data_IF_112677039137
#
_entry.id   IF_112677039137
#
_cell.length_a   1.000
_cell.length_b   1.000
_cell.length_c   1.000
_cell.angle_alpha   90.00
_cell.angle_beta   90.00
_cell.angle_gamma   90.00
#
_symmetry.space_group_name_H-M   'P 1'
#
loop_
_entity.id
_entity.type
_entity.pdbx_description
1 polymer ?
#
# COMPACT_ATOMS: atom_id res chain seq x y z
N UNK A 1 2.34 24.31 0.33
CA UNK A 1 1.46 23.29 1.90
C UNK A 1 2.36 21.62 1.36
N UNK A 2 1.71 21.14 0.36
CA UNK A 2 2.42 19.94 0.16
C UNK A 2 3.96 19.74 0.64
N UNK A 3 5.30 20.31 0.27
CA UNK A 3 6.16 20.00 0.73
C UNK A 3 6.68 19.86 2.61
N UNK A 4 5.57 21.01 2.59
CA UNK A 4 5.82 21.44 4.04
C UNK A 4 4.89 20.45 5.43
N UNK A 5 4.09 20.33 4.76
CA UNK A 5 3.63 18.46 5.50
C UNK A 5 4.32 17.43 5.00
N UNK A 6 4.74 17.15 4.05
CA UNK A 6 5.61 16.45 3.64
C UNK A 6 6.82 16.43 4.88
N UNK A 7 7.95 17.55 5.07
CA UNK A 7 8.63 17.84 5.66
C UNK A 7 8.27 17.83 7.27
N UNK A 8 6.92 17.90 7.80
CA UNK A 8 6.63 17.81 8.98
C UNK A 8 6.57 16.53 9.72
N UNK A 9 5.98 15.75 8.26
CA UNK A 9 5.88 14.04 8.27
C UNK A 9 7.09 13.23 8.50
N UNK A 10 8.51 13.71 7.88
CA UNK A 10 9.76 13.02 7.95
C UNK A 10 10.64 13.86 8.31
N UNK A 11 10.28 15.27 8.84
CA UNK A 11 11.96 15.69 9.58
C UNK A 11 12.60 16.06 8.19
N UNK A 12 12.60 15.70 7.16
CA UNK A 12 13.63 15.88 5.98
C UNK A 12 12.92 16.86 4.88
N UNK A 13 13.73 17.85 4.10
CA UNK A 13 13.86 18.77 3.55
C UNK A 13 14.30 18.36 2.20
N UNK A 14 14.71 17.14 1.88
CA UNK A 14 15.03 16.52 0.64
C UNK A 14 14.63 15.05 0.95
N UNK A 15 14.83 14.06 -0.26
CA UNK A 15 14.41 13.14 -0.03
C UNK A 15 15.06 11.73 0.30
N UNK A 16 14.71 10.91 1.13
CA UNK A 16 15.85 9.69 1.80
C UNK A 16 16.55 9.16 0.16
N UNK A 17 15.46 8.84 -0.91
CA UNK A 17 16.26 8.45 -1.85
C UNK A 17 16.82 8.91 -3.25
N UNK A 18 16.98 10.15 -2.99
CA UNK A 18 17.27 11.67 -4.06
C UNK A 18 18.96 10.91 -4.77
N UNK A 19 19.67 10.22 -3.87
CA UNK A 19 20.99 10.09 -3.95
C UNK A 19 21.32 8.40 -4.81
N UNK A 20 20.20 7.72 -4.20
CA UNK A 20 20.34 6.40 -4.81
C UNK A 20 19.07 6.41 -6.29
N UNK A 21 18.17 7.54 -6.41
CA UNK A 21 17.80 7.82 -7.92
C UNK A 21 18.86 8.40 -8.53
N UNK A 22 19.66 9.22 -8.19
CA UNK A 22 20.78 9.73 -9.28
C UNK A 22 22.01 8.39 -9.44
N UNK A 23 22.05 7.23 -8.53
CA UNK A 23 23.16 6.60 -8.62
C UNK A 23 22.30 5.72 -9.71
N UNK A 24 21.09 5.32 -9.86
CA UNK A 24 20.32 4.45 -10.69
C UNK A 24 19.83 4.89 -11.86
N UNK A 25 20.02 6.25 -12.08
CA UNK A 25 18.81 6.84 -13.05
C UNK A 25 19.36 6.26 -14.38
N UNK A 26 21.21 5.72 -14.74
CA UNK A 26 21.34 5.10 -15.77
C UNK A 26 20.39 4.01 -16.19
N UNK A 27 20.32 3.11 -14.94
CA UNK A 27 19.54 1.72 -15.12
C UNK A 27 18.00 1.82 -15.54
N UNK A 28 17.51 3.10 -14.77
CA UNK A 28 16.21 3.61 -14.85
C UNK A 28 15.76 3.54 -16.14
N UNK A 29 16.97 4.43 -16.96
CA UNK A 29 16.12 4.86 -18.18
C UNK A 29 16.47 3.85 -19.31
N UNK A 30 17.59 2.69 -19.17
CA UNK A 30 17.94 1.89 -19.79
C UNK A 30 16.61 0.94 -19.98
N UNK A 31 16.20 0.74 -18.91
CA UNK A 31 14.67 -0.25 -18.65
C UNK A 31 13.23 0.67 -18.59
N UNK A 32 12.96 1.51 -18.62
CA UNK A 32 12.29 2.49 -18.96
C UNK A 32 11.93 3.09 -20.21
N UNK A 33 13.06 3.75 -20.47
CA UNK A 33 12.60 4.27 -21.86
C UNK A 33 12.58 3.40 -23.25
N UNK A 34 11.18 4.20 -23.70
CA UNK A 34 10.80 3.16 -25.30
C UNK A 34 10.01 2.01 -24.69
N UNK A 35 10.10 1.71 -23.00
CA UNK A 35 8.98 0.34 -22.76
C UNK A 35 7.46 0.90 -22.62
N UNK A 36 6.88 -0.24 -22.60
CA UNK A 36 5.69 -0.28 -22.62
C UNK A 36 5.02 -0.62 -20.71
N UNK A 37 4.66 -0.05 -20.28
CA UNK A 37 4.42 0.11 -18.82
C UNK A 37 2.60 -0.14 -18.29
N UNK A 38 2.56 -0.74 -18.24
CA UNK A 38 1.07 -1.21 -16.89
C UNK A 38 1.05 -0.80 -15.69
N UNK A 39 0.22 0.17 -15.56
CA UNK A 39 0.15 0.41 -13.75
C UNK A 39 -1.31 0.17 -13.14
N UNK A 40 -1.23 -0.81 -12.51
CA UNK A 40 -2.65 -1.16 -11.82
C UNK A 40 -2.94 -0.30 -10.79
N UNK A 41 -3.94 -0.01 -10.02
CA UNK A 41 -4.60 0.84 -8.62
C UNK A 41 -3.25 2.27 -8.92
N UNK A 42 -3.24 2.67 -9.64
CA UNK A 42 -2.35 3.57 -10.02
C UNK A 42 -2.93 5.10 -9.55
N UNK A 43 -3.96 5.46 -10.04
CA UNK A 43 -4.65 6.16 -9.10
C UNK A 43 -4.77 6.67 -7.99
N UNK A 44 -4.24 5.83 -6.81
CA UNK A 44 -4.19 5.63 -5.46
C UNK A 44 -2.53 6.47 -5.21
N UNK A 45 -2.79 7.07 -3.82
CA UNK A 45 -1.24 7.93 -3.68
C UNK A 45 0.08 7.58 -3.99
N UNK A 46 0.26 5.94 -4.19
CA UNK A 46 1.66 5.43 -4.06
C UNK A 46 1.95 5.16 -5.67
N UNK A 47 1.20 4.97 -6.25
CA UNK A 47 1.03 4.78 -7.86
C UNK A 47 0.73 5.87 -8.47
N UNK A 48 0.06 6.50 -8.07
CA UNK A 48 0.81 8.38 -8.78
C UNK A 48 1.82 8.63 -8.61
N UNK A 49 2.36 8.59 -7.37
CA UNK A 49 3.95 9.05 -7.21
C UNK A 49 4.91 8.08 -7.81
N UNK A 50 4.94 7.26 -8.22
CA UNK A 50 6.00 6.13 -8.60
C UNK A 50 5.38 6.12 -10.16
N UNK A 51 4.29 6.29 -10.92
CA UNK A 51 3.95 6.49 -12.11
C UNK A 51 4.76 8.67 -12.72
N UNK A 52 4.29 9.00 -11.82
CA UNK A 52 5.19 10.49 -12.05
C UNK A 52 6.24 10.16 -12.27
N UNK A 53 7.01 9.35 -11.33
CA UNK A 53 8.50 9.31 -11.31
C UNK A 53 9.32 8.76 -13.06
N UNK A 54 8.63 7.17 -13.18
CA UNK A 54 8.59 6.83 -14.19
C UNK A 54 8.39 7.44 -15.43
N UNK A 55 7.34 8.78 -15.63
CA UNK A 55 6.97 9.14 -16.63
C UNK A 55 8.19 10.17 -16.95
N UNK A 56 9.07 10.35 -16.38
CA UNK A 56 10.07 11.09 -16.47
C UNK A 56 11.12 10.49 -17.12
N UNK A 57 11.47 9.30 -17.23
CA UNK A 57 12.19 8.85 -18.06
C UNK A 57 12.00 7.93 -19.33
N UNK A 58 10.61 8.71 -20.15
CA UNK A 58 9.94 8.85 -21.38
C UNK A 58 9.79 6.96 -21.79
N UNK A 59 8.94 6.80 -21.37
CA UNK A 59 8.01 4.67 -21.85
C UNK A 59 7.50 5.85 -22.68
N UNK A 60 7.57 4.43 -24.00
CA UNK A 60 6.72 4.16 -25.33
C UNK A 60 4.94 4.17 -24.82
N UNK A 61 4.69 3.47 -23.58
CA UNK A 61 3.27 3.80 -23.32
C UNK A 61 3.37 3.60 -21.83
N UNK A 62 2.42 4.39 -21.49
CA UNK A 62 2.07 4.26 -19.73
C UNK A 62 0.18 4.07 -19.71
N UNK A 63 -0.14 2.58 -19.60
CA UNK A 63 -1.57 2.33 -19.23
C UNK A 63 -1.72 2.31 -17.64
N UNK A 64 -2.54 2.92 -16.92
CA UNK A 64 -3.28 3.22 -16.04
C UNK A 64 -4.30 2.83 -15.61
N UNK A 65 -4.58 1.54 -14.91
CA UNK A 65 -5.89 1.02 -14.57
C UNK A 65 -5.82 1.46 -12.99
N UNK A 66 -7.57 1.80 -12.92
CA UNK A 66 -7.99 1.52 -11.73
C UNK A 66 -9.21 1.87 -11.43
N UNK A 67 -10.31 1.23 -10.53
CA UNK A 67 -11.33 1.43 -10.73
C UNK A 67 -12.26 2.90 -10.61
N UNK A 68 -11.76 3.84 -9.89
CA UNK A 68 -11.68 5.22 -9.70
C UNK A 68 -11.86 6.38 -10.72
N UNK A 69 -12.67 6.73 -11.57
CA UNK A 69 -12.33 7.25 -12.35
C UNK A 69 -12.15 8.79 -11.86
N UNK A 70 -12.35 9.45 -10.84
CA UNK A 70 -12.29 10.51 -10.43
C UNK A 70 -10.28 10.68 -9.95
N UNK A 71 -10.07 9.63 -9.01
CA UNK A 71 -8.94 10.08 -9.29
C UNK A 71 -7.95 9.91 -10.57
N UNK A 72 -8.30 8.93 -11.53
CA UNK A 72 -7.67 8.87 -13.12
C UNK A 72 -7.84 10.17 -13.31
N UNK A 73 -8.72 10.76 -13.68
CA UNK A 73 -8.89 11.72 -13.83
C UNK A 73 -8.23 13.39 -12.99
N UNK A 74 -7.98 13.31 -11.67
CA UNK A 74 -6.63 13.95 -11.17
C UNK A 74 -5.32 13.63 -11.38
N UNK A 75 -4.91 12.20 -11.77
CA UNK A 75 -4.06 12.00 -12.15
C UNK A 75 -3.18 12.19 -13.50
N UNK A 76 -4.83 12.38 -14.39
CA UNK A 76 -4.39 13.12 -15.60
C UNK A 76 -3.60 14.63 -15.43
N UNK A 77 -4.73 15.63 -14.73
CA UNK A 77 -4.48 16.84 -14.33
C UNK A 77 -2.94 17.05 -14.06
N UNK A 78 -2.60 16.36 -13.05
CA UNK A 78 -1.52 16.39 -12.29
C UNK A 78 -0.26 16.17 -13.16
N UNK A 79 -0.28 14.95 -14.19
CA UNK A 79 0.82 14.60 -14.85
C UNK A 79 0.90 15.76 -15.99
N UNK A 80 0.17 16.65 -16.68
CA UNK A 80 -0.39 17.41 -17.61
C UNK A 80 -0.22 18.46 -17.09
N UNK A 81 -0.08 19.11 -15.97
CA UNK A 81 0.75 20.20 -15.52
C UNK A 81 1.83 20.56 -14.61
N UNK A 82 2.81 19.17 -14.92
CA UNK A 82 4.25 19.75 -15.15
C UNK A 82 4.91 20.71 -15.77
N UNK A 83 5.88 21.77 -15.53
CA UNK A 83 6.63 22.04 -16.52
C UNK A 83 7.39 21.54 -17.58
N UNK A 84 7.31 20.28 -16.83
CA UNK A 84 8.05 19.26 -18.61
C UNK A 84 6.63 18.71 -18.95
N UNK A 85 6.59 18.81 -20.37
CA UNK A 85 5.18 18.27 -20.98
C UNK A 85 5.66 16.75 -20.81
N UNK A 86 4.17 15.66 -20.91
CA UNK A 86 4.47 14.44 -20.97
C UNK A 86 4.81 14.09 -22.13
N UNK A 87 6.21 13.56 -21.61
CA UNK A 87 7.01 12.63 -23.27
C UNK A 87 6.51 11.22 -22.85
N UNK A 88 5.47 10.86 -23.08
CA UNK A 88 4.48 9.66 -23.38
C UNK A 88 3.99 9.56 -24.54
N UNK A 89 4.29 8.68 -26.07
CA UNK A 89 2.96 8.86 -26.53
C UNK A 89 2.16 8.14 -26.61
N UNK A 90 2.27 6.99 -26.01
CA UNK A 90 0.61 6.08 -25.77
C UNK A 90 0.24 6.36 -24.40
N UNK A 91 -0.65 7.14 -23.52
CA UNK A 91 -0.65 7.19 -22.50
C UNK A 91 -2.20 7.31 -22.28
N UNK A 92 -2.53 6.55 -21.47
CA UNK A 92 -4.26 5.83 -21.51
C UNK A 92 -4.70 5.86 -20.01
N UNK A 93 -5.80 6.27 -19.42
CA UNK A 93 -6.18 6.28 -17.84
C UNK A 93 -7.62 4.81 -18.30
N UNK A 94 -7.94 3.57 -17.61
CA UNK A 94 -8.70 2.88 -18.01
C UNK A 94 -9.48 2.72 -16.77
N UNK A 95 -11.02 3.08 -16.37
CA UNK A 95 -11.75 2.81 -15.12
C UNK A 95 -12.20 1.36 -15.17
N UNK A 96 -10.85 0.36 -14.85
CA UNK A 96 -10.97 -1.25 -14.77
C UNK A 96 -10.79 -1.90 -13.44
N UNK A 97 -11.68 -2.80 -12.94
CA UNK A 97 -11.49 -3.73 -12.37
C UNK A 97 -10.37 -4.58 -12.62
N UNK A 98 -9.18 -4.92 -11.84
CA UNK A 98 -8.25 -5.45 -12.52
C UNK A 98 -8.30 -6.61 -12.72
N UNK A 99 -9.58 -7.42 -11.80
CA UNK A 99 -9.57 -8.99 -11.84
C UNK A 99 -11.20 -9.16 -12.60
N UNK A 100 -11.41 -8.13 -13.42
CA UNK A 100 -12.78 -8.00 -14.58
C UNK A 100 -12.30 -8.47 -16.08
N UNK A 101 -13.29 -9.51 -16.78
CA UNK A 101 -12.82 -9.89 -17.84
C UNK A 101 -12.50 -9.00 -19.03
N UNK A 102 -12.64 -7.63 -18.68
CA UNK A 102 -12.22 -6.61 -19.32
C UNK A 102 -10.76 -6.26 -19.30
N UNK A 103 -10.12 -6.42 -18.32
CA UNK A 103 -8.57 -6.33 -17.94
C UNK A 103 -7.68 -7.76 -18.81
N UNK A 104 -8.73 -8.84 -18.58
CA UNK A 104 -7.99 -9.80 -19.23
C UNK A 104 -7.94 -9.64 -20.75
N UNK A 105 -9.12 -8.84 -21.48
CA UNK A 105 -9.05 -9.06 -22.77
C UNK A 105 -7.81 -7.65 -23.49
N UNK A 106 -7.88 -6.54 -22.28
CA UNK A 106 -6.79 -5.50 -22.01
C UNK A 106 -4.98 -5.88 -22.21
N UNK A 107 -4.92 -7.26 -21.50
CA UNK A 107 -3.71 -7.77 -21.57
C UNK A 107 -3.70 -8.72 -22.85
N UNK A 108 -4.24 -9.33 -23.68
CA UNK A 108 -3.83 -9.98 -24.85
C UNK A 108 -4.00 -9.28 -26.01
N UNK A 109 -4.83 -8.11 -26.15
CA UNK A 109 -4.82 -7.24 -27.09
C UNK A 109 -3.49 -6.26 -27.51
N UNK A 110 -3.25 -5.52 -26.03
CA UNK A 110 -2.19 -4.47 -26.02
C UNK A 110 -1.18 -4.85 -25.65
N UNK A 111 -1.12 -5.95 -24.84
CA UNK A 111 0.41 -6.98 -24.57
C UNK A 111 1.30 -6.86 -25.89
N UNK A 112 2.57 -7.28 -25.49
CA UNK A 112 3.18 -7.58 -24.37
C UNK A 112 3.53 -6.15 -23.60
N UNK A 113 3.67 -6.19 -22.25
CA UNK A 113 4.14 -5.06 -21.60
C UNK A 113 5.54 -5.24 -21.44
N UNK A 114 6.87 -4.69 -20.84
CA UNK A 114 8.10 -4.69 -20.35
C UNK A 114 7.48 -4.74 -18.96
N UNK A 115 6.92 -3.89 -18.12
CA UNK A 115 6.74 -3.57 -16.86
C UNK A 115 5.00 -3.67 -16.29
N UNK A 116 5.01 -4.33 -15.46
CA UNK A 116 3.68 -4.11 -14.78
C UNK A 116 3.56 -3.89 -13.33
N UNK A 117 3.05 -3.44 -12.87
CA UNK A 117 2.88 -2.73 -11.37
C UNK A 117 1.67 -2.39 -10.88
N UNK A 118 1.52 -3.16 -9.85
CA UNK A 118 0.03 -3.43 -8.93
C UNK A 118 0.43 -2.92 -7.41
N UNK A 119 -0.14 -1.74 -7.59
CA UNK A 119 -0.62 -0.94 -6.46
C UNK A 119 -2.15 -1.46 -5.68
N UNK A 120 -2.75 -2.10 -6.59
CA UNK A 120 -4.54 -2.19 -6.18
C UNK A 120 -4.20 -3.28 -4.55
N UNK A 121 -5.18 -2.75 -3.74
CA UNK A 121 -5.48 -3.25 -2.32
C UNK A 121 -6.04 -2.80 -1.16
N UNK A 122 -7.01 -3.46 -1.06
CA UNK A 122 -7.77 -2.93 0.27
C UNK A 122 -6.46 -3.05 1.56
N UNK A 123 -6.24 -2.05 2.03
CA UNK A 123 -4.97 -1.60 2.82
C UNK A 123 -5.52 -1.39 4.31
N UNK A 124 -6.53 -0.79 4.72
CA UNK A 124 -7.34 -0.64 5.87
C UNK A 124 -7.42 -1.78 6.82
N UNK A 125 -6.27 -1.79 7.74
CA UNK A 125 -6.87 -3.52 8.99
C UNK A 125 -8.38 -2.95 9.41
N UNK A 126 -9.13 -1.96 9.68
CA UNK A 126 -10.27 -1.59 9.72
C UNK A 126 -11.45 -2.24 9.11
N UNK A 127 -11.23 -3.17 7.48
CA UNK A 127 -11.47 -3.53 7.00
C UNK A 127 -11.89 -5.28 7.27
N UNK A 128 -11.11 -5.61 8.85
CA UNK A 128 -11.60 -7.15 9.33
C UNK A 128 -12.87 -7.04 10.24
N UNK A 129 -13.40 -5.71 10.21
CA UNK A 129 -14.72 -5.94 11.16
C UNK A 129 -15.50 -6.85 10.60
N UNK A 130 -16.03 -6.95 9.38
CA UNK A 130 -16.96 -7.91 9.32
C UNK A 130 -16.24 -9.28 7.91
N UNK A 131 -16.76 -10.12 7.82
CA UNK A 131 -16.63 -11.00 7.07
C UNK A 131 -16.95 -10.82 5.58
N UNK A 132 -17.67 -9.97 4.83
CA UNK A 132 -17.83 -9.54 3.85
C UNK A 132 -16.33 -8.95 3.14
N UNK A 133 -16.30 -7.51 4.17
CA UNK A 133 -15.01 -7.07 3.91
C UNK A 133 -14.15 -7.58 3.93
N UNK A 134 -13.79 -8.91 4.92
CA UNK A 134 -12.31 -9.73 4.17
C UNK A 134 -12.29 -10.35 3.25
N UNK A 135 -13.66 -11.31 2.82
CA UNK A 135 -13.64 -11.55 1.63
C UNK A 135 -13.32 -10.94 0.66
N UNK A 136 -13.74 -9.15 0.37
CA UNK A 136 -13.35 -8.27 -0.76
C UNK A 136 -12.02 -8.64 -0.85
N UNK A 137 -11.00 -8.04 0.69
CA UNK A 137 -9.60 -8.21 1.19
C UNK A 137 -8.84 -9.05 0.55
N UNK A 138 -9.74 -10.21 0.45
CA UNK A 138 -8.76 -11.36 0.07
C UNK A 138 -9.20 -11.30 -1.36
N UNK A 139 -9.94 -11.57 -1.77
CA UNK A 139 -10.55 -11.02 -3.24
C UNK A 139 -9.22 -9.99 -4.36
N UNK A 140 -9.40 -9.23 -3.57
CA UNK A 140 -8.35 -7.71 -4.25
C UNK A 140 -7.35 -8.05 -3.65
N UNK A 141 -6.63 -8.48 -2.45
CA UNK A 141 -5.23 -8.70 -2.46
C UNK A 141 -4.05 -9.67 -3.04
N UNK A 142 -5.00 -11.04 -3.11
CA UNK A 142 -4.47 -12.20 -3.10
C UNK A 142 -5.50 -13.29 -4.43
N UNK A 143 -6.20 -13.37 -4.24
CA UNK A 143 -6.93 -14.19 -5.56
C UNK A 143 -6.80 -13.39 -6.99
N UNK A 144 -7.52 -11.68 -7.09
CA UNK A 144 -7.28 -11.00 -8.33
C UNK A 144 -5.63 -11.13 -8.90
N UNK A 145 -4.69 -11.08 -7.75
CA UNK A 145 -3.17 -11.06 -7.51
C UNK A 145 -2.93 -12.27 -8.67
N UNK A 146 -3.20 -13.55 -7.73
CA UNK A 146 -3.25 -14.83 -8.54
C UNK A 146 -3.71 -14.95 -10.24
N UNK A 147 -5.21 -14.47 -10.28
CA UNK A 147 -5.60 -14.49 -12.24
C UNK A 147 -4.12 -13.66 -12.66
N UNK A 148 -4.28 -12.10 -12.40
CA UNK A 148 -3.15 -11.54 -12.99
C UNK A 148 -1.60 -12.14 -13.50
N UNK A 149 -1.26 -12.45 -12.57
CA UNK A 149 -0.19 -13.52 -12.51
C UNK A 149 -0.22 -14.30 -14.04
N UNK A 150 -0.97 -15.49 -13.62
CA UNK A 150 -1.71 -16.23 -15.00
C UNK A 150 -2.12 -15.90 -15.77
N UNK A 151 -2.60 -14.60 -15.95
CA UNK A 151 -3.07 -14.05 -17.63
C UNK A 151 -2.08 -13.53 -18.03
N UNK A 152 -0.87 -12.78 -17.26
CA UNK A 152 -0.05 -12.34 -17.63
C UNK A 152 1.40 -13.52 -18.43
N UNK A 153 1.24 -14.41 -17.57
CA UNK A 153 1.67 -16.15 -18.32
C UNK A 153 0.93 -16.63 -19.42
N UNK A 154 -0.13 -16.26 -19.81
CA UNK A 154 -0.88 -16.57 -21.09
C UNK A 154 -0.24 -15.79 -22.37
N UNK A 155 -0.52 -14.38 -21.90
CA UNK A 155 0.76 -13.82 -22.91
C UNK A 155 1.98 -13.65 -23.34
N UNK A 156 3.02 -14.48 -22.53
CA UNK A 156 3.72 -15.26 -23.06
C UNK A 156 5.20 -13.87 -22.38
N UNK A 157 4.62 -13.34 -20.81
CA UNK A 157 5.33 -11.93 -20.59
C UNK A 157 6.64 -12.68 -19.85
N UNK A 158 7.62 -11.73 -20.01
CA UNK A 158 8.90 -11.88 -19.21
C UNK A 158 9.41 -10.66 -19.09
N UNK A 159 8.44 -9.71 -18.36
CA UNK A 159 9.58 -8.76 -18.11
C UNK A 159 9.15 -8.77 -16.71
N UNK A 160 9.22 -7.05 -16.00
CA UNK A 160 9.04 -6.86 -14.62
C UNK A 160 8.19 -6.64 -14.31
N UNK A 161 7.52 -7.17 -13.07
CA UNK A 161 6.46 -7.86 -12.07
C UNK A 161 6.94 -7.30 -10.47
N UNK A 162 6.02 -6.43 -10.25
CA UNK A 162 6.54 -5.04 -9.56
C UNK A 162 4.43 -5.32 -8.60
N UNK A 163 4.43 -5.36 -7.06
CA UNK A 163 3.67 -5.00 -6.41
C UNK A 163 3.82 -4.54 -4.64
N UNK A 164 3.05 -3.78 -4.44
CA UNK A 164 3.24 -2.95 -3.10
C UNK A 164 3.29 -4.12 -1.99
N UNK A 165 3.75 -4.34 -1.20
CA UNK A 165 3.50 -4.78 0.16
C UNK A 165 3.73 -3.96 1.24
N UNK A 166 3.63 -4.28 2.60
CA UNK A 166 3.76 -3.56 3.74
C UNK A 166 4.40 -4.15 4.98
N UNK A 167 5.26 -3.09 5.42
CA UNK A 167 5.46 -3.37 6.84
C UNK A 167 4.19 -4.66 8.08
N UNK A 168 3.05 -4.39 7.64
CA UNK A 168 1.98 -5.55 8.37
C UNK A 168 2.43 -6.97 7.89
N UNK A 169 2.91 -7.21 6.72
CA UNK A 169 2.98 -8.28 6.15
C UNK A 169 4.47 -9.35 6.78
N UNK A 170 5.13 -8.34 7.33
CA UNK A 170 6.25 -8.98 7.97
C UNK A 170 5.06 -9.21 9.76
N UNK A 171 5.30 -10.47 9.63
CA UNK A 171 4.69 -11.30 10.59
C UNK A 171 3.21 -10.90 11.33
N UNK A 172 2.29 -11.12 10.70
CA UNK A 172 1.03 -10.95 10.54
C UNK A 172 0.36 -10.99 11.82
N UNK A 173 -0.23 -9.82 12.64
CA UNK A 173 -0.99 -9.76 12.64
C UNK A 173 -2.49 -9.35 13.08
N UNK A 174 -2.76 -9.07 11.56
CA UNK A 174 -3.88 -8.75 11.53
C UNK A 174 -4.61 -9.57 9.78
N UNK A 175 -5.32 -9.62 9.36
CA UNK A 175 -6.18 -9.94 8.06
C UNK A 175 -5.64 -9.26 7.03
N UNK A 176 -5.49 -7.85 7.08
CA UNK A 176 -4.92 -7.01 6.18
C UNK A 176 -3.66 -7.06 6.01
N UNK A 177 -2.96 -7.53 7.10
CA UNK A 177 -1.14 -7.84 6.87
C UNK A 177 -1.47 -9.43 6.05
N UNK A 178 -2.08 -10.45 6.99
CA UNK A 178 -1.48 -11.65 6.51
C UNK A 178 -2.24 -11.60 4.86
N UNK A 179 -3.16 -10.80 4.29
CA UNK A 179 -3.74 -10.86 2.89
C UNK A 179 -2.35 -10.40 2.22
N UNK A 180 -1.59 -9.36 2.63
CA UNK A 180 -0.59 -8.74 1.82
C UNK A 180 0.63 -10.14 1.80
N UNK A 181 0.60 -10.58 2.97
CA UNK A 181 2.16 -11.92 3.24
C UNK A 181 1.58 -12.82 2.45
N UNK A 182 -0.18 -13.47 2.02
CA UNK A 182 -0.59 -14.35 1.23
C UNK A 182 -0.25 -13.94 -0.30
N UNK A 183 -0.50 -12.32 -0.35
CA UNK A 183 -0.06 -11.77 -1.76
C UNK A 183 1.84 -11.92 -1.96
N UNK A 184 2.32 -11.58 -1.24
CA UNK A 184 3.80 -11.99 -1.21
C UNK A 184 4.27 -13.45 -1.70
N UNK A 185 3.24 -14.21 -1.64
CA UNK A 185 3.34 -15.88 -1.17
C UNK A 185 3.27 -16.74 -2.77
N UNK A 186 1.70 -15.58 -3.36
CA UNK A 186 1.60 -16.13 -5.01
C UNK A 186 2.34 -15.63 -5.71
N UNK A 187 3.39 -14.49 -5.57
CA UNK A 187 4.07 -13.28 -6.48
C UNK A 187 5.07 -14.46 -6.62
N UNK A 188 5.88 -14.86 -5.12
CA UNK A 188 7.26 -15.59 -5.70
C UNK A 188 7.07 -16.63 -5.74
N UNK A 189 5.93 -17.52 -5.28
CA UNK A 189 6.20 -18.99 -4.93
C UNK A 189 6.13 -19.48 -6.68
N UNK A 190 5.72 -18.75 -7.74
CA UNK A 190 5.72 -19.58 -8.86
C UNK A 190 4.51 -20.26 -8.97
N UNK A 191 3.73 -20.97 -8.03
CA UNK A 191 2.57 -21.86 -8.01
C UNK A 191 0.98 -21.46 -8.71
N UNK A 192 1.47 -19.58 -8.87
CA UNK A 192 0.10 -19.20 -9.67
C UNK A 192 0.18 -19.11 -10.97
N UNK A 193 1.07 -19.51 -11.51
CA UNK A 193 1.54 -18.76 -13.40
C UNK A 193 2.88 -19.99 -13.25
N UNK A 194 2.58 -21.39 -13.29
CA UNK A 194 3.95 -22.10 -13.64
C UNK A 194 4.16 -21.70 -14.66
N UNK A 195 5.81 -21.52 -15.10
CA UNK A 195 6.30 -21.31 -16.33
C UNK A 195 6.43 -19.73 -16.41
N UNK A 196 6.18 -18.22 -15.77
CA UNK A 196 6.57 -17.82 -15.95
C UNK A 196 7.74 -17.33 -15.51
N UNK A 197 8.52 -16.45 -16.31
CA UNK A 197 9.75 -16.35 -16.59
C UNK A 197 10.30 -14.56 -16.31
N UNK A 198 8.74 -14.00 -15.37
CA UNK A 198 8.95 -12.21 -15.44
C UNK A 198 9.90 -12.57 -14.20
N UNK A 199 10.90 -11.25 -14.39
CA UNK A 199 11.31 -10.71 -12.94
C UNK A 199 10.15 -10.05 -12.18
N UNK A 200 10.65 -11.04 -10.80
CA UNK A 200 9.26 -10.37 -9.86
C UNK A 200 10.01 -10.06 -8.37
N UNK A 201 9.43 -8.71 -8.20
CA UNK A 201 9.91 -7.72 -6.78
C UNK A 201 8.81 -7.17 -6.16
N UNK A 202 8.95 -6.90 -4.84
CA UNK A 202 7.67 -6.35 -4.31
C UNK A 202 9.03 -5.09 -3.34
N UNK A 203 8.03 -4.31 -2.44
CA UNK A 203 8.48 -3.03 -1.38
C UNK A 203 7.40 -3.12 -0.16
N UNK A 204 8.30 -3.40 1.09
CA UNK A 204 7.53 -3.27 2.16
C UNK A 204 8.29 -1.99 2.54
N UNK A 205 7.33 -0.48 3.02
CA UNK A 205 7.57 0.46 3.92
C UNK A 205 6.13 0.76 4.49
N UNK A 206 6.90 1.94 5.47
CA UNK A 206 5.89 2.13 6.59
C UNK A 206 4.61 3.05 6.21
N UNK A 207 3.95 3.67 7.20
CA UNK A 207 3.08 4.22 6.73
C UNK A 207 3.55 5.76 5.72
N UNK A 208 2.78 6.30 4.66
CA UNK A 208 3.04 7.07 3.85
C UNK A 208 2.07 8.36 4.62
N UNK A 209 2.97 9.47 4.42
CA UNK A 209 2.97 10.46 4.96
C UNK A 209 1.52 11.05 4.25
N UNK A 210 0.11 11.30 4.61
CA UNK A 210 -1.00 12.56 4.16
C UNK A 210 -1.26 11.56 3.05
N UNK A 211 -1.73 9.99 2.74
CA UNK A 211 -1.84 9.09 1.55
C UNK A 211 -3.39 9.11 1.80
N UNK A 212 -4.21 8.67 0.44
CA UNK A 212 -5.85 8.68 0.68
C UNK A 212 -6.17 7.68 1.87
N UNK A 213 -6.92 8.12 2.93
CA UNK A 213 -7.50 7.43 4.12
C UNK A 213 -6.65 7.16 5.29
N UNK A 214 -5.55 7.78 5.19
CA UNK A 214 -4.58 7.79 6.41
C UNK A 214 -5.21 9.10 7.82
N UNK A 215 -4.19 8.56 8.29
CA UNK A 215 -4.13 9.32 9.66
C UNK A 215 -4.22 10.91 9.52
N UNK A 216 -3.18 11.12 8.66
CA UNK A 216 -2.33 12.37 8.40
C UNK A 216 -3.53 13.52 7.16
N UNK A 217 -3.86 12.62 6.61
CA UNK A 217 -4.88 13.40 5.47
C UNK A 217 -5.95 13.56 6.30
N UNK A 218 -6.18 12.61 7.36
CA UNK A 218 -7.91 13.21 8.17
C UNK A 218 -7.53 14.13 8.73
N UNK A 219 -6.11 14.68 9.31
CA UNK A 219 -5.91 16.30 10.11
C UNK A 219 -6.50 17.03 9.15
N UNK A 220 -6.04 17.06 8.06
CA UNK A 220 -6.71 17.98 7.04
C UNK A 220 -7.99 18.10 6.33
N UNK A 221 -8.87 16.97 6.68
CA UNK A 221 -9.97 17.07 6.15
C UNK A 221 -11.02 17.20 7.57
N UNK A 222 -10.78 16.79 8.67
CA UNK A 222 -10.98 17.43 10.17
C UNK A 222 -10.85 19.41 10.44
N UNK A 223 -9.99 19.52 10.14
CA UNK A 223 -9.26 21.11 10.53
C UNK A 223 -10.49 21.46 9.43
N UNK A 224 -10.82 21.57 7.92
CA UNK A 224 -11.65 21.86 6.44
C UNK A 224 -13.10 21.95 7.03
N UNK A 225 -13.29 20.85 7.58
CA UNK A 225 -15.22 20.43 8.04
C UNK A 225 -15.15 21.15 9.78
N UNK A 226 -14.28 21.87 10.05
CA UNK A 226 -14.30 22.61 11.84
C UNK A 226 -14.57 20.91 12.51
N UNK A 227 -13.88 20.39 12.62
CA UNK A 227 -14.04 19.20 13.70
C UNK A 227 -12.49 19.03 14.25
N UNK A 228 -12.60 17.99 15.44
CA UNK A 228 -11.60 17.77 16.37
C UNK A 228 -10.27 16.98 15.49
N UNK A 229 -9.63 17.23 15.79
CA UNK A 229 -8.27 16.20 15.54
C UNK A 229 -8.23 15.11 16.51
N UNK A 230 -7.55 13.83 15.82
CA UNK A 230 -7.86 12.86 17.01
C UNK A 230 -6.57 12.35 16.69
N UNK A 231 -5.51 11.82 17.64
CA UNK A 231 -4.33 11.06 17.47
C UNK A 231 -4.53 10.36 18.81
N UNK A 232 -3.94 8.78 18.40
CA UNK A 232 -3.65 7.52 19.72
C UNK A 232 -2.43 8.43 20.44
N UNK A 233 -2.67 7.89 21.83
CA UNK A 233 -1.81 8.08 22.88
C UNK A 233 -0.45 6.98 22.32
N UNK A 234 0.72 7.31 22.94
CA UNK A 234 1.36 6.10 22.89
C UNK A 234 1.82 5.18 21.67
N UNK A 235 1.72 5.61 20.65
CA UNK A 235 2.10 5.29 19.35
C UNK A 235 2.88 5.91 18.61
N UNK A 236 4.08 5.33 18.10
CA UNK A 236 4.90 5.92 17.39
C UNK A 236 5.62 5.06 15.83
N UNK A 237 5.66 6.30 14.85
CA UNK A 237 5.32 5.45 13.59
C UNK A 237 6.61 5.86 12.44
N UNK A 238 7.21 5.45 11.43
CA UNK A 238 7.90 5.94 10.51
C UNK A 238 6.65 6.62 9.57
N UNK A 239 7.63 7.42 8.61
CA UNK A 239 6.96 7.88 7.84
C UNK A 239 8.03 8.66 7.09
N UNK A 240 7.33 7.82 5.38
CA UNK A 240 7.59 8.62 4.38
C UNK A 240 6.78 9.25 3.75
N UNK A 241 7.48 10.36 2.80
CA UNK A 241 6.20 11.18 2.12
C UNK A 241 6.05 10.67 0.91
N UNK A 242 4.97 11.14 0.35
CA UNK A 242 4.40 10.60 -1.42
C UNK A 242 5.51 10.32 -1.97
N UNK A 243 6.77 11.79 -2.56
CA UNK A 243 7.40 11.77 -3.44
C UNK A 243 8.76 10.21 -2.97
N UNK A 244 9.30 10.02 -1.85
CA UNK A 244 9.82 8.99 -1.28
C UNK A 244 9.32 7.62 -2.00
N UNK A 245 8.14 7.37 -1.59
CA UNK A 245 7.62 6.32 -1.52
C UNK A 245 7.42 6.48 -3.05
N UNK A 246 6.91 7.00 -3.95
CA UNK A 246 6.55 6.82 -5.64
C UNK A 246 8.38 6.52 -6.07
N UNK A 247 8.99 7.30 -5.38
CA UNK A 247 10.95 6.74 -5.43
C UNK A 247 11.39 5.43 -5.14
N UNK A 248 10.70 4.82 -3.94
CA UNK A 248 11.44 3.55 -3.71
C UNK A 248 10.71 2.72 -4.85
N UNK A 249 9.31 2.94 -4.97
CA UNK A 249 8.73 1.65 -5.81
C UNK A 249 9.61 1.90 -7.32
N UNK A 250 9.87 3.09 -7.39
CA UNK A 250 10.00 2.92 -9.06
C UNK A 250 11.37 2.24 -8.67
N UNK A 251 12.55 2.29 -8.03
CA UNK A 251 13.81 1.59 -7.89
C UNK A 251 13.50 0.52 -7.38
N UNK A 252 12.25 -0.47 -7.03
CA UNK A 252 11.89 -1.53 -6.62
C UNK A 252 11.91 -2.03 -7.87
N UNK A 253 10.51 -1.77 -8.26
CA UNK A 253 10.06 -2.24 -9.65
C UNK A 253 11.04 -2.49 -10.89
N UNK A 254 11.92 -1.46 -10.79
CA UNK A 254 12.80 -1.15 -12.28
C UNK A 254 14.11 -1.72 -12.28
N UNK A 255 14.86 -1.56 -10.53
CA UNK A 255 16.58 -1.90 -10.41
C UNK A 255 16.11 -3.05 -9.38
N UNK A 256 15.18 -3.46 -8.66
CA UNK A 256 15.19 -4.26 -7.79
C UNK A 256 16.02 -5.83 -7.97
N UNK A 257 16.48 -6.45 -7.16
CA UNK A 257 17.05 -8.00 -7.87
C UNK A 257 15.71 -8.88 -8.07
N UNK A 258 15.75 -9.85 -8.37
CA UNK A 258 14.94 -10.52 -8.83
C UNK A 258 14.53 -11.65 -7.34
N UNK A 259 13.14 -11.79 -7.50
CA UNK A 259 12.28 -12.69 -5.88
C UNK A 259 12.90 -11.94 -4.57
N UNK A 260 13.13 -10.72 -4.53
CA UNK A 260 13.88 -9.98 -3.22
C UNK A 260 12.27 -8.78 -2.94
N UNK A 261 12.60 -8.46 -1.64
CA UNK A 261 11.30 -7.56 -1.23
C UNK A 261 12.20 -6.46 -1.01
N UNK A 262 12.30 -5.33 -1.34
CA UNK A 262 13.03 -4.04 -1.22
C UNK A 262 12.42 -3.32 0.12
N UNK A 263 13.14 -2.77 1.12
CA UNK A 263 12.97 -1.95 2.14
C UNK A 263 13.65 -1.05 2.80
N UNK A 264 13.19 -0.24 3.21
CA UNK A 264 14.40 1.36 3.41
C UNK A 264 15.28 1.05 4.95
N UNK A 265 16.23 1.55 4.44
CA UNK A 265 17.31 1.44 6.27
C UNK A 265 16.55 2.42 6.59
N UNK A 266 15.41 2.18 7.90
CA UNK A 266 15.20 3.12 8.87
C UNK A 266 15.70 2.85 9.87
N UNK A 267 16.61 3.72 10.49
CA UNK A 267 16.81 3.99 12.12
C UNK A 267 15.47 4.11 12.75
N UNK A 268 14.97 3.01 14.36
CA UNK A 268 14.24 3.50 15.13
C UNK A 268 14.77 5.01 15.93
N UNK A 269 16.17 4.77 16.20
CA UNK A 269 15.71 6.37 17.33
C UNK A 269 16.19 7.80 16.43
N UNK A 270 16.22 7.24 15.36
CA UNK A 270 16.07 8.92 14.28
C UNK A 270 14.75 9.19 13.88
N UNK A 271 13.95 7.72 13.46
CA UNK A 271 12.58 7.91 12.07
C UNK A 271 11.24 7.70 12.99
N UNK A 272 11.07 7.46 14.22
CA UNK A 272 9.95 6.97 14.91
C UNK A 272 9.28 8.13 15.28
N UNK A 273 8.47 9.14 14.61
CA UNK A 273 7.86 9.78 15.40
C UNK A 273 6.07 9.60 16.48
N UNK A 274 6.23 9.88 17.61
CA UNK A 274 4.95 9.67 18.08
C UNK A 274 3.76 10.54 17.26
N UNK A 275 2.59 9.86 17.30
CA UNK A 275 1.31 10.67 16.17
C UNK A 275 0.86 11.48 16.84
N UNK A 276 0.55 12.15 18.09
CA UNK A 276 0.71 12.97 19.15
C UNK A 276 1.48 14.08 18.53
N UNK A 277 2.88 14.11 18.78
CA UNK A 277 3.75 15.54 18.13
C UNK A 277 3.17 15.55 16.67
N UNK A 278 3.36 14.90 15.93
CA UNK A 278 2.44 15.03 14.21
C UNK A 278 1.42 15.77 14.73
N UNK A 279 0.13 15.72 15.51
CA UNK A 279 -1.09 16.08 15.03
C UNK A 279 -0.62 17.89 16.08
N UNK A 280 0.13 17.91 16.72
CA UNK A 280 0.37 19.08 17.51
C UNK A 280 1.35 19.89 16.22
N UNK A 281 2.18 19.43 16.18
CA UNK A 281 3.08 20.13 14.69
C UNK A 281 2.15 20.76 13.21
N UNK A 282 1.40 19.55 13.37
CA UNK A 282 0.22 20.26 11.90
C UNK A 282 -0.96 21.37 12.44
N UNK A 283 -1.17 21.38 13.85
CA UNK A 283 -1.98 22.34 14.30
C UNK A 283 -1.29 23.75 14.41
N UNK A 284 0.32 23.28 14.42
CA UNK A 284 1.18 24.87 14.72
C UNK A 284 1.34 25.07 13.24
N UNK A 285 1.66 24.17 12.43
CA UNK A 285 1.90 24.67 10.73
C UNK A 285 0.39 25.40 10.34
N UNK A 286 -0.52 25.44 10.76
CA UNK A 286 -1.80 25.77 10.59
C UNK A 286 -2.44 27.09 11.21
N UNK A 287 -1.57 27.66 12.10
CA UNK A 287 -1.45 28.32 13.28
C UNK A 287 -2.33 28.43 14.30
N UNK A 288 -2.89 27.44 14.59
CA UNK A 288 -3.43 26.70 15.76
C UNK A 288 -2.97 25.99 17.14
N UNK A 289 -3.10 26.78 18.25
CA UNK A 289 -2.31 26.11 19.27
C UNK A 289 -3.29 24.88 19.87
N UNK A 290 -2.65 23.32 19.77
CA UNK A 290 -3.34 22.53 19.94
C UNK A 290 -4.07 22.46 22.01
N UNK A 291 -5.26 22.38 21.96
CA UNK A 291 -5.88 22.17 23.25
C UNK A 291 -6.40 20.60 23.45
N UNK A 292 -5.78 19.54 24.85
CA UNK A 292 -5.35 18.85 24.33
C UNK A 292 -6.89 18.16 25.68
N UNK A 293 -7.55 17.21 25.10
CA UNK A 293 -8.81 16.51 25.44
C UNK A 293 -8.90 15.26 25.35
N UNK A 294 -9.56 14.59 26.36
CA UNK A 294 -10.18 13.04 26.53
C UNK A 294 -11.19 12.77 25.95
N UNK A 295 -11.78 13.58 26.33
CA UNK A 295 -13.55 13.38 25.84
C UNK A 295 -14.27 13.96 24.75
N UNK A 296 -14.51 12.65 23.69
CA UNK A 296 -14.86 12.69 22.22
C UNK A 296 -16.02 14.27 22.20
N UNK A 297 -17.30 13.79 23.40
CA UNK A 297 -17.87 15.09 22.96
C UNK A 297 -17.98 16.06 23.15
N UNK A 298 -16.79 16.47 24.45
CA UNK A 298 -16.76 17.84 25.11
C UNK A 298 -15.40 18.11 23.96
N UNK A 299 -14.33 17.92 23.32
CA UNK A 299 -13.88 17.90 21.85
C UNK A 299 -14.58 18.75 20.76
N UNK A 300 -15.94 18.14 20.74
CA UNK A 300 -16.72 18.22 19.49
C UNK A 300 -17.06 19.71 19.47
N UNK A 301 -17.74 19.92 20.81
CA UNK A 301 -18.35 21.07 21.41
C UNK A 301 -17.53 22.00 21.53
N UNK A 302 -16.35 21.93 21.76
CA UNK A 302 -15.28 23.28 21.67
C UNK A 302 -15.07 23.73 20.42
N UNK A 303 -15.19 23.22 19.30
CA UNK A 303 -14.58 23.55 18.54
C UNK A 303 -14.97 24.76 17.85
N UNK A 304 -15.69 25.43 17.86
CA UNK A 304 -16.20 26.94 17.39
C UNK A 304 -15.52 27.68 18.32
N UNK A 305 -15.43 27.51 20.04
CA UNK A 305 -14.74 28.37 20.78
C UNK A 305 -13.67 28.08 20.73
N UNK A 306 -13.01 27.46 20.70
CA UNK A 306 -10.95 27.48 20.46
C UNK A 306 -10.95 28.00 19.40
N UNK A 307 -11.73 27.44 18.32
CA UNK A 307 -11.02 28.39 16.81
C UNK A 307 -11.26 29.94 17.14
N UNK A 308 -11.92 30.46 18.02
CA UNK A 308 -12.04 32.02 18.20
C UNK A 308 -10.87 32.73 19.26
N UNK A 309 -10.24 31.12 19.98
CA UNK A 309 -8.95 31.62 20.66
C UNK A 309 -7.42 31.51 19.71
N UNK A 310 -7.71 31.05 18.83
CA UNK A 310 -6.47 30.73 18.23
C UNK A 310 -6.20 28.92 18.51
N UNK A 311 -6.91 28.65 19.45
CA UNK A 311 -6.94 27.20 19.80
C UNK A 311 -7.34 25.90 18.79
N UNK A 312 -7.21 24.60 18.70
CA UNK A 312 -7.75 23.52 18.16
C UNK A 312 -7.84 22.53 18.81
N UNK A 313 -9.27 22.01 19.25
CA UNK A 313 -8.76 20.82 20.12
C UNK A 313 -8.55 19.50 19.42
N UNK A 314 -7.13 18.96 20.26
CA UNK A 314 -6.89 17.32 19.79
C UNK A 314 -7.05 16.55 20.71
N UNK A 315 -7.77 15.47 20.18
CA UNK A 315 -8.22 14.30 21.27
C UNK A 315 -7.26 13.28 21.09
N UNK A 316 -6.96 12.87 22.45
CA UNK A 316 -5.85 11.85 22.46
C UNK A 316 -6.90 10.71 23.21
N UNK A 317 -6.60 9.96 22.27
CA UNK A 317 -7.50 8.53 22.00
C UNK A 317 -6.89 7.32 22.73
N UNK A 318 -7.27 6.45 23.55
CA UNK A 318 -6.19 5.12 23.58
C UNK A 318 -5.83 4.41 22.93
N UNK A 319 -4.72 3.58 22.58
CA UNK A 319 -4.33 2.72 21.77
C UNK A 319 -5.41 1.07 21.26
N UNK A 320 -6.79 1.02 20.93
CA UNK A 320 -7.66 0.00 21.60
C UNK A 320 -7.67 -0.60 20.07
N UNK A 321 -7.57 -0.16 19.22
CA UNK A 321 -7.45 -0.47 17.26
C UNK A 321 -7.26 -1.75 17.26
N UNK A 322 -7.93 -2.67 16.61
CA UNK A 322 -7.68 -4.01 16.07
C UNK A 322 -6.46 -3.74 15.74
N UNK A 323 -5.47 -4.94 16.04
CA UNK A 323 -4.42 -4.77 14.79
C UNK A 323 -3.42 -4.20 15.15
N UNK A 324 -3.54 -3.03 15.43
CA UNK A 324 -2.28 -1.93 15.24
C UNK A 324 -1.35 -2.51 16.05
N UNK A 325 0.02 -2.81 15.47
CA UNK A 325 1.70 -2.94 16.38
C UNK A 325 1.88 -1.03 16.64
N UNK A 326 2.52 -1.72 18.48
CA UNK A 326 3.06 -0.49 18.92
C UNK A 326 3.98 0.14 18.28
N UNK A 327 5.02 -0.54 17.32
CA UNK A 327 6.19 -0.28 16.33
C UNK A 327 6.04 -1.34 15.19
N UNK A 328 7.06 -0.95 14.06
CA UNK A 328 6.70 -1.49 12.55
C UNK A 328 7.82 -2.32 12.52
N UNK A 329 7.99 -3.33 12.01
CA UNK A 329 8.93 -4.53 11.35
C UNK A 329 8.64 -4.34 9.95
N UNK A 330 10.16 -4.70 9.58
CA UNK A 330 10.29 -4.64 7.98
C UNK A 330 10.81 -6.54 7.56
N UNK A 331 11.42 -6.67 8.29
CA UNK A 331 11.96 -8.00 7.86
C UNK A 331 11.19 -8.78 9.21
N UNK A 332 11.00 -10.19 8.68
CA UNK A 332 10.20 -11.13 9.31
C UNK A 332 10.79 -11.84 10.27
N UNK A 333 10.13 -12.52 11.47
CA UNK A 333 10.90 -13.77 11.38
C UNK A 333 12.18 -14.52 10.55
N UNK A 334 13.27 -14.74 10.97
CA UNK A 334 14.04 -16.05 10.03
C UNK A 334 13.81 -15.04 8.46
N UNK A 335 13.51 -14.30 8.26
CA UNK A 335 14.04 -13.14 7.05
C UNK A 335 15.45 -12.42 7.00
N UNK A 336 16.17 -12.19 6.47
CA UNK A 336 17.50 -11.46 6.50
C UNK A 336 17.23 -9.99 5.70
N UNK A 337 17.20 -8.98 6.37
CA UNK A 337 17.58 -7.80 4.85
C UNK A 337 19.82 -8.11 4.78
N UNK A 338 19.29 -7.66 2.84
CA UNK A 338 20.60 -8.01 2.44
C UNK A 338 21.05 -6.67 1.84
N UNK A 339 22.76 -6.02 1.63
CA UNK A 339 23.10 -5.14 1.06
C UNK A 339 23.05 -5.40 -0.39
N UNK A 340 22.50 -4.62 -1.25
CA UNK A 340 21.74 -4.99 -2.67
C UNK A 340 22.48 -3.84 -3.98
N UNK A 341 23.71 -2.52 -2.67
CA UNK A 341 23.84 -1.47 -3.14
C UNK A 341 23.36 -0.45 -3.37
N UNK A 342 22.16 -0.23 -2.50
CA UNK A 342 21.58 1.26 -3.04
C UNK A 342 21.94 1.87 -1.05
N UNK A 343 21.99 3.18 -0.92
CA UNK A 343 21.76 3.81 0.07
C UNK A 343 21.23 3.74 0.85
N UNK A 344 20.42 3.86 0.92
CA UNK A 344 19.26 3.60 1.50
C UNK A 344 18.19 2.53 1.84
N UNK A 345 18.68 1.57 0.23
CA UNK A 345 17.55 0.63 0.75
C UNK A 345 18.24 -0.83 1.09
N UNK A 346 17.83 -1.59 0.89
CA UNK A 346 17.95 -3.26 1.56
C UNK A 346 17.06 -3.88 0.39
N UNK A 347 17.40 -5.43 0.69
CA UNK A 347 16.37 -6.39 -0.11
C UNK A 347 16.33 -7.65 1.32
N UNK A 348 15.28 -7.66 1.09
CA UNK A 348 14.59 -9.39 1.58
C UNK A 348 14.23 -10.45 0.71
N UNK A 349 15.58 -11.81 0.83
CA UNK A 349 14.93 -12.89 -0.80
C UNK A 349 14.14 -13.27 -0.33
N UNK A 350 13.35 -13.72 -0.85
CA UNK A 350 11.69 -14.27 -0.59
C UNK A 350 12.09 -15.51 0.27
N UNK A 351 11.59 -15.52 1.27
CA UNK A 351 11.65 -17.04 1.45
C UNK A 351 9.89 -17.94 1.13
N UNK A 352 10.64 -18.96 0.38
CA UNK A 352 9.22 -20.05 0.06
C UNK A 352 8.14 -20.40 1.00
N UNK A 353 7.05 -20.54 0.68
CA UNK A 353 6.51 -21.69 1.65
C UNK A 353 6.62 -22.68 1.14
N UNK A 354 6.00 -24.17 1.84
CA UNK A 354 5.73 -25.32 1.49
C UNK A 354 5.17 -25.71 0.17
N UNK A 355 5.74 -26.23 -1.20
CA UNK A 355 5.13 -26.59 -2.13
C UNK A 355 3.77 -27.07 -2.05
N UNK A 356 3.15 -26.72 -3.17
CA UNK A 356 1.87 -26.90 -3.29
C UNK A 356 0.58 -25.94 -2.52
N UNK A 357 1.25 -25.53 -1.30
CA UNK A 357 0.06 -24.88 0.04
C UNK A 357 -0.02 -23.83 -0.66
N UNK A 358 0.68 -22.78 -1.55
CA UNK A 358 -0.08 -22.02 -1.87
C UNK A 358 -1.31 -21.55 -3.25
N UNK A 359 -0.79 -22.78 -4.31
CA UNK A 359 -2.51 -23.59 -4.47
C UNK A 359 -3.22 -23.73 -4.32
N UNK A 360 -2.80 -24.68 -3.44
CA UNK A 360 -4.27 -25.40 -2.43
C UNK A 360 -4.98 -23.81 -1.59
N UNK A 361 -4.31 -23.07 -1.49
CA UNK A 361 -4.83 -21.82 -0.67
C UNK A 361 -5.51 -21.39 -1.55
N UNK A 362 -5.11 -20.73 -2.72
CA UNK A 362 -6.18 -20.57 -3.80
C UNK A 362 -7.17 -20.97 -4.46
N UNK A 363 -7.36 -22.26 -4.36
CA UNK A 363 -8.21 -23.30 -4.67
C UNK A 363 -9.45 -23.44 -3.56
N UNK A 364 -9.00 -23.21 -2.14
CA UNK A 364 -9.81 -22.78 -1.48
C UNK A 364 -10.43 -21.82 -1.28
N UNK A 365 -9.78 -20.86 -1.00
CA UNK A 365 -10.27 -19.40 -1.13
C UNK A 365 -11.42 -19.22 -2.44
N UNK A 366 -10.82 -19.36 -3.59
CA UNK A 366 -11.94 -19.69 -5.14
C UNK A 366 -13.01 -20.08 -4.48
N UNK A 367 -12.87 -21.15 -4.30
CA UNK A 367 -14.36 -22.60 -3.73
C UNK A 367 -14.99 -21.74 -3.04
N UNK A 368 -14.84 -20.78 -2.07
CA UNK A 368 -15.55 -19.85 -1.33
C UNK A 368 -16.25 -19.02 -2.11
N UNK A 369 -15.56 -18.62 -3.06
CA UNK A 369 -16.57 -17.46 -3.86
C UNK A 369 -17.31 -17.94 -5.05
N UNK A 370 -17.22 -19.43 -5.08
CA UNK A 370 -17.97 -20.11 -6.40
C UNK A 370 -19.31 -20.97 -5.47
N UNK A 371 -18.69 -20.80 -4.45
CA UNK A 371 -20.31 -21.85 -3.93
C UNK A 371 -21.06 -21.13 -3.27
N UNK A 372 -21.10 -19.72 -3.45
CA UNK A 372 -21.87 -18.68 -3.76
C UNK A 372 -23.04 -18.47 -4.56
N UNK A 373 -22.85 -19.16 -5.94
CA UNK A 373 -23.57 -19.24 -7.43
C UNK A 373 -24.97 -20.62 -6.93
N UNK A 374 -25.13 -20.84 -6.08
CA UNK A 374 -25.72 -22.31 -5.81
C UNK A 374 -26.55 -22.27 -4.76
N UNK A 375 -26.45 -20.92 -3.77
CA UNK A 375 -27.38 -20.76 -2.56
C UNK A 375 -28.53 -21.66 -2.42
N UNK A 376 -28.70 -22.63 -1.93
CA UNK A 376 -29.80 -23.41 -1.24
C UNK A 376 -29.36 -23.15 0.79
N UNK A 377 -27.96 -23.24 0.45
CA UNK A 377 -27.67 -23.34 2.22
C UNK A 377 -25.68 -22.78 1.54
N UNK A 378 -25.67 -21.31 2.51
CA UNK A 378 -24.11 -21.11 2.17
C UNK A 378 -23.39 -21.63 3.46
N UNK A 379 -22.40 -22.15 3.32
CA UNK A 379 -21.35 -22.47 3.91
C UNK A 379 -21.54 -21.68 5.45
N UNK A 380 -21.52 -21.51 6.62
CA UNK A 380 -21.27 -20.82 7.51
C UNK A 380 -19.33 -20.19 7.29
N UNK A 381 -19.56 -19.22 6.92
CA UNK A 381 -18.51 -18.43 6.06
C UNK A 381 -18.43 -17.74 7.95
N UNK A 382 -17.58 -18.08 9.01
CA UNK A 382 -16.77 -17.62 10.21
C UNK A 382 -15.34 -16.76 9.97
N UNK A 383 -15.10 -16.01 10.60
CA UNK A 383 -13.76 -15.10 10.41
C UNK A 383 -12.79 -16.21 10.96
N UNK A 384 -12.88 -17.29 11.62
CA UNK A 384 -12.14 -18.49 11.86
C UNK A 384 -12.02 -19.21 11.17
N UNK A 385 -12.79 -19.52 10.07
CA UNK A 385 -12.09 -20.68 9.14
C UNK A 385 -11.17 -19.65 8.04
N UNK A 386 -11.41 -18.34 7.52
CA UNK A 386 -10.53 -17.55 7.25
C UNK A 386 -8.92 -17.75 7.98
N UNK A 387 -9.39 -17.56 9.07
CA UNK A 387 -8.00 -17.32 10.03
C UNK A 387 -7.60 -18.73 10.27
N UNK A 388 -7.91 -19.90 9.85
CA UNK A 388 -7.77 -21.45 10.13
C UNK A 388 -7.13 -21.92 8.22
N UNK A 389 -7.32 -21.42 7.26
CA UNK A 389 -6.82 -20.95 6.03
C UNK A 389 -5.59 -20.07 5.74
N UNK A 390 -5.45 -19.26 6.30
CA UNK A 390 -4.00 -18.04 6.19
C UNK A 390 -3.07 -19.39 7.58
N UNK A 391 -3.27 -19.74 8.47
CA UNK A 391 -2.41 -20.59 9.52
C UNK A 391 -2.19 -21.59 8.71
N UNK A 392 -1.83 -21.84 7.15
CA UNK A 392 -1.77 -23.05 6.81
C UNK A 392 -0.33 -22.72 5.97
N UNK A 393 -0.17 -21.43 6.05
CA UNK A 393 0.65 -21.05 5.38
C UNK A 393 1.83 -20.27 6.49
N UNK A 394 0.71 -19.32 7.10
CA UNK A 394 1.51 -18.27 8.42
C UNK A 394 1.06 -19.32 9.86
N UNK A 395 1.43 -20.16 10.02
CA UNK A 395 0.75 -20.91 11.19
C UNK A 395 0.69 -20.01 12.55
N UNK A 396 1.85 -18.88 12.55
CA UNK A 396 1.95 -17.90 13.94
C UNK A 396 0.57 -17.41 13.66
N UNK A 397 -0.14 -17.06 12.53
CA UNK A 397 -1.28 -16.28 12.44
C UNK A 397 -2.43 -16.85 13.77
N UNK A 398 -2.04 -17.76 13.62
CA UNK A 398 -3.44 -18.48 15.13
C UNK A 398 -3.06 -17.84 16.40
N UNK A 399 -1.60 -17.26 16.71
CA UNK A 399 -1.48 -16.61 17.98
C UNK A 399 -1.51 -14.80 17.96
N UNK A 400 -0.71 -14.85 16.78
CA UNK A 400 -0.46 -13.49 16.88
C UNK A 400 -1.77 -12.76 16.45
N UNK A 401 -2.91 -13.39 15.65
CA UNK A 401 -3.94 -12.25 15.19
C UNK A 401 -4.60 -12.29 16.96
N UNK A 402 -5.07 -10.90 16.99
CA UNK A 402 -5.60 -10.22 18.12
C UNK A 402 -7.04 -9.72 17.26
N UNK A 403 -8.59 -10.26 17.98
CA UNK A 403 -9.92 -9.69 18.00
C UNK A 403 -9.60 -8.41 18.73
N UNK A 404 -10.23 -7.07 17.68
CA UNK A 404 -11.00 -6.08 18.76
C UNK A 404 -12.69 -6.16 18.34
N UNK A 405 -13.52 -5.78 19.04
CA UNK A 405 -15.09 -5.23 19.47
C UNK A 405 -15.19 -3.87 18.70
N UNK A 406 -14.08 -3.21 18.77
CA UNK A 406 -14.23 -1.73 18.58
C UNK A 406 -13.85 -1.22 17.31
N UNK A 407 -14.86 -0.81 16.43
CA UNK A 407 -14.70 -0.40 14.96
C UNK A 407 -14.91 1.11 14.97
N UNK A 408 -14.39 1.45 13.94
CA UNK A 408 -14.93 2.96 13.32
C UNK A 408 -16.15 3.13 13.50
N UNK A 409 -17.17 2.22 12.91
CA UNK A 409 -18.64 2.46 12.50
C UNK A 409 -19.29 2.57 13.91
N UNK A 410 -18.54 2.29 15.63
CA UNK A 410 -18.96 2.56 16.39
C UNK A 410 -18.14 3.33 17.11
N UNK A 411 -17.36 4.37 16.66
CA UNK A 411 -16.80 5.48 17.24
C UNK A 411 -17.66 6.74 16.93
N UNK A 412 -18.45 7.77 17.84
CA UNK A 412 -18.93 8.92 17.73
C UNK A 412 -18.54 9.97 17.07
#
# INVERSE_FOLDING_TARGET
>A
MSNTLARLATGRSVSLLTDDLRKFSGTLTERVKGKRILAIGAAGSIGSSTVEVLAGFEPASLHVVDHNENELAELVRTLRSREQALAVADFRTLPLDYGSPAMRLLLHEEGPYDIVLNFAAIKHVRSEKDVFSMLQMFDTNFLKQSQLLRWLGETGFTGRFFSVSTDKAANPSSFMGASKRLMEHVMFSGEAAEGLKATITSARFANVAFSNGSLLQSFERRLQQGQPLAAPRDTRRYFVSLEESGQLCALASVCGPDQHIMVPKLDPDEHLLPLENMARSFLEAMGYTPEIMTEEAEARASVARLRAEGRWPLLLTPLDTAGEKPYEEFVAEGETALDVGFGELMAIAYKPAEKGLVSALIKDVEAIFRDTASLARPPSLDKDRLKTLVARIEPSFLTTHKYSDKTLDLRV
#
